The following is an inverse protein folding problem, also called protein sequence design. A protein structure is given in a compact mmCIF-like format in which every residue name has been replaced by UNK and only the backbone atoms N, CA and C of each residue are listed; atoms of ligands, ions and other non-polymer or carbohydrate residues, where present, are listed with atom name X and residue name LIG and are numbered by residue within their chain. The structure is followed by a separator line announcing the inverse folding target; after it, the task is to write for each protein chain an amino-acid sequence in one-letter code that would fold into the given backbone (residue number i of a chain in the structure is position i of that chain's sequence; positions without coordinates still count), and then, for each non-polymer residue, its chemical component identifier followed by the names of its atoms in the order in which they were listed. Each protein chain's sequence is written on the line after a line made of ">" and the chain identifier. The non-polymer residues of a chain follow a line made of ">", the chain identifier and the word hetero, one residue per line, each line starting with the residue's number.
data_IF_751516038198
#
_entry.id   IF_751516038198
#
_cell.length_a   1.000
_cell.length_b   1.000
_cell.length_c   1.000
_cell.angle_alpha   90.00
_cell.angle_beta   90.00
_cell.angle_gamma   90.00
#
_symmetry.space_group_name_H-M   'P 1'
#
loop_
_entity.id
_entity.type
_entity.pdbx_description
1 polymer ?
#
# COMPACT_ATOMS: atom_id res chain seq x y z
N UNK A 1 -3.51 16.32 15.49
CA UNK A 1 -2.85 14.96 16.96
C UNK A 1 -3.46 13.67 16.16
N UNK A 2 -2.24 12.74 15.83
CA UNK A 2 -3.03 11.56 14.83
C UNK A 2 -3.02 10.35 15.90
N UNK A 3 -4.03 10.01 16.21
CA UNK A 3 -4.55 8.96 17.07
C UNK A 3 -3.54 8.00 17.27
N UNK A 4 -2.78 8.11 17.70
CA UNK A 4 -2.37 6.55 18.70
C UNK A 4 -3.10 5.53 19.41
N UNK A 5 -4.33 4.95 18.59
CA UNK A 5 -4.92 3.73 19.05
C UNK A 5 -5.44 2.94 17.50
N UNK A 6 -5.01 3.33 16.43
CA UNK A 6 -5.37 2.78 15.05
C UNK A 6 -4.74 1.61 14.79
N UNK A 7 -5.26 0.49 14.16
CA UNK A 7 -4.87 -1.27 14.25
C UNK A 7 -3.66 -1.19 13.12
N UNK A 8 -2.84 -0.23 13.30
CA UNK A 8 -1.39 -0.72 12.54
C UNK A 8 -0.36 -0.56 13.72
N UNK A 9 -0.61 -0.17 15.19
CA UNK A 9 0.57 -0.68 15.79
C UNK A 9 1.45 0.53 15.63
N UNK A 10 2.45 0.42 16.59
CA UNK A 10 4.06 1.34 16.74
C UNK A 10 4.49 1.24 15.03
N UNK A 11 5.27 2.45 14.91
CA UNK A 11 6.65 2.07 13.65
C UNK A 11 7.26 1.03 14.50
N UNK A 12 7.83 -0.07 13.53
CA UNK A 12 9.01 -0.74 13.79
C UNK A 12 10.34 0.07 13.06
N UNK A 13 9.75 0.45 11.79
CA UNK A 13 11.34 1.30 11.25
C UNK A 13 11.25 2.23 11.18
N UNK A 14 12.42 3.31 11.23
CA UNK A 14 12.39 4.37 10.40
C UNK A 14 12.18 4.65 9.32
N UNK A 15 11.72 5.87 9.28
CA UNK A 15 10.83 6.02 7.97
C UNK A 15 12.38 6.36 7.23
N UNK A 16 11.88 5.71 5.77
CA UNK A 16 12.99 4.97 4.57
C UNK A 16 12.64 5.98 3.54
N UNK A 17 13.81 6.42 2.76
CA UNK A 17 12.86 7.43 1.24
C UNK A 17 13.20 6.37 0.30
N UNK A 18 11.99 6.20 -0.66
CA UNK A 18 11.45 5.35 -1.61
C UNK A 18 12.52 5.56 -2.64
N UNK A 19 12.65 4.19 -3.79
CA UNK A 19 13.74 4.19 -4.51
C UNK A 19 14.03 5.39 -5.22
N UNK A 20 12.98 5.42 -6.28
CA UNK A 20 12.55 6.92 -6.69
C UNK A 20 13.09 8.26 -6.04
N UNK A 21 13.62 8.52 -4.88
CA UNK A 21 13.56 9.74 -3.95
C UNK A 21 12.53 11.06 -3.89
N UNK A 22 11.33 10.53 -4.49
CA UNK A 22 10.26 11.64 -3.86
C UNK A 22 9.07 10.98 -2.83
N UNK A 23 9.45 9.85 -2.31
CA UNK A 23 8.50 9.40 -1.29
C UNK A 23 9.40 9.07 0.05
N UNK A 24 8.46 8.85 0.73
CA UNK A 24 8.92 8.08 1.98
C UNK A 24 7.90 7.01 2.53
N UNK A 25 8.60 6.16 3.21
CA UNK A 25 7.63 4.82 3.92
C UNK A 25 8.26 4.52 5.15
N UNK A 26 7.07 3.83 6.13
CA UNK A 26 7.50 3.48 7.23
C UNK A 26 6.68 1.56 7.33
N UNK A 27 7.55 1.09 7.71
CA UNK A 27 6.65 -0.24 8.25
C UNK A 27 6.03 -0.27 9.67
N UNK A 28 5.52 -0.51 10.30
CA UNK A 28 3.98 -0.57 10.98
C UNK A 28 4.64 -2.26 11.80
N UNK A 29 4.12 -2.46 13.31
CA UNK A 29 3.98 -4.10 13.99
C UNK A 29 2.67 -4.50 13.16
N UNK A 30 1.50 -4.14 13.11
CA UNK A 30 0.98 -4.58 12.39
C UNK A 30 1.59 -5.44 10.70
N UNK A 31 2.41 -5.17 10.63
CA UNK A 31 2.93 -6.25 9.61
C UNK A 31 3.07 -4.86 8.41
N UNK A 32 1.81 -3.79 8.12
CA UNK A 32 1.83 -2.78 7.11
C UNK A 32 3.16 -1.66 7.00
N UNK A 33 2.70 -1.02 5.81
CA UNK A 33 3.27 0.08 5.51
C UNK A 33 2.68 1.24 5.22
N UNK A 34 3.19 2.68 5.48
CA UNK A 34 2.63 3.60 5.73
C UNK A 34 3.72 4.00 4.28
N UNK A 35 3.20 4.53 2.85
CA UNK A 35 3.73 5.63 1.99
C UNK A 35 3.40 6.66 2.07
N UNK A 36 3.96 7.54 2.16
CA UNK A 36 3.74 9.27 1.58
C UNK A 36 4.58 9.73 0.62
N UNK A 37 4.27 10.72 -0.12
CA UNK A 37 4.44 11.47 -1.15
C UNK A 37 4.22 12.94 -1.19
N UNK A 38 4.39 13.82 -1.42
CA UNK A 38 4.09 15.09 -1.40
C UNK A 38 3.81 15.35 -2.50
N UNK A 39 3.30 16.05 -2.44
CA UNK A 39 1.61 16.99 -1.80
C UNK A 39 0.65 16.14 -1.97
N UNK A 40 0.71 14.83 -2.30
CA UNK A 40 -0.68 13.84 -2.20
C UNK A 40 -1.20 13.30 -1.33
N UNK A 41 -0.33 13.36 -0.41
CA UNK A 41 -1.17 12.35 0.88
C UNK A 41 -0.15 10.99 1.65
N UNK A 42 -0.64 10.56 2.46
CA UNK A 42 0.07 9.13 3.36
C UNK A 42 -0.67 8.19 3.21
N UNK A 43 -1.11 6.93 2.58
CA UNK A 43 -1.60 5.67 2.91
C UNK A 43 -0.98 4.26 3.24
N UNK A 44 -1.98 3.76 4.04
CA UNK A 44 -1.55 2.83 4.30
C UNK A 44 -1.35 1.35 3.50
N UNK A 45 -0.34 0.52 2.95
CA UNK A 45 -0.86 -0.50 2.31
C UNK A 45 0.27 -2.08 2.66
N UNK A 46 -1.57 -3.04 2.89
CA UNK A 46 -1.57 -4.10 3.94
C UNK A 46 -0.38 -4.63 3.59
N UNK A 47 0.38 -5.86 4.09
CA UNK A 47 1.99 -6.60 3.96
C UNK A 47 1.32 -7.16 2.47
N UNK A 48 0.28 -7.86 2.04
CA UNK A 48 -0.36 -8.77 0.82
C UNK A 48 -0.24 -7.73 0.16
N UNK A 49 -0.62 -6.67 -0.13
CA UNK A 49 -0.79 -5.94 -0.97
C UNK A 49 0.47 -5.25 -1.27
N UNK A 50 1.38 -4.88 -0.50
CA UNK A 50 3.10 -4.60 -1.03
C UNK A 50 3.54 -5.81 -1.06
N UNK A 51 3.83 -7.10 -0.79
CA UNK A 51 4.63 -7.95 -1.46
C UNK A 51 3.87 -8.45 -2.87
N UNK A 52 2.70 -8.21 -3.31
CA UNK A 52 2.60 -8.25 -4.46
C UNK A 52 3.01 -6.75 -5.80
N UNK A 53 2.95 -5.82 -4.76
CA UNK A 53 3.06 -4.74 -5.61
C UNK A 53 4.84 -4.38 -5.52
N UNK A 54 5.60 -5.52 -4.96
CA UNK A 54 7.17 -5.42 -4.67
C UNK A 54 7.60 -6.23 -5.62
N UNK A 55 6.98 -7.25 -6.16
CA UNK A 55 6.97 -7.82 -7.42
C UNK A 55 6.99 -7.31 -8.88
N UNK A 56 6.35 -6.01 -8.61
CA UNK A 56 6.81 -5.18 -9.99
C UNK A 56 7.42 -3.71 -9.58
N UNK A 57 8.07 -4.06 -8.97
CA UNK A 57 9.27 -2.50 -9.39
C UNK A 57 8.41 -1.59 -8.15
N UNK A 58 7.80 -2.04 -7.31
CA UNK A 58 7.07 -0.73 -6.30
C UNK A 58 6.61 0.58 -6.96
N UNK A 59 6.97 1.81 -6.80
CA UNK A 59 6.55 3.02 -7.27
C UNK A 59 7.46 3.65 -8.35
N UNK A 60 8.45 2.78 -8.59
CA UNK A 60 9.12 2.61 -9.83
C UNK A 60 7.81 1.97 -11.20
N UNK A 61 7.44 1.22 -10.32
CA UNK A 61 6.61 0.11 -10.92
C UNK A 61 5.02 0.89 -12.39
N UNK A 62 4.78 0.04 -12.89
CA UNK A 62 3.58 0.40 -13.66
C UNK A 62 2.65 1.02 -13.22
N UNK A 63 2.24 0.71 -11.64
CA UNK A 63 1.29 1.23 -10.62
C UNK A 63 1.35 2.37 -10.37
N UNK A 64 2.60 3.05 -10.20
CA UNK A 64 3.34 4.32 -9.25
C UNK A 64 2.79 4.30 -7.54
N UNK A 65 2.81 5.02 -7.00
CA UNK A 65 2.66 5.36 -5.39
C UNK A 65 1.03 4.69 -5.12
N UNK A 66 0.68 4.06 -4.01
CA UNK A 66 -0.72 4.04 -3.96
C UNK A 66 -1.28 5.64 -3.75
N UNK A 67 -2.77 5.37 -4.33
CA UNK A 67 -3.81 7.03 -3.98
C UNK A 67 -4.90 6.75 -3.69
N UNK A 68 -5.00 5.64 -2.60
CA UNK A 68 -6.06 5.50 -1.71
C UNK A 68 -5.80 4.54 -0.68
N UNK A 69 -6.76 4.36 0.66
CA UNK A 69 -6.21 3.59 1.30
C UNK A 69 -7.33 2.45 0.91
N UNK A 70 -6.75 1.13 1.52
CA UNK A 70 -7.08 -0.76 1.03
C UNK A 70 -8.19 -0.84 1.70
N UNK A 71 -9.25 -0.90 0.21
CA UNK A 71 -10.80 -1.42 1.04
C UNK A 71 -11.12 -2.89 1.07
N UNK A 72 -11.13 -2.98 2.29
CA UNK A 72 -12.17 -4.44 2.39
C UNK A 72 -13.12 -4.49 1.12
N UNK A 73 -12.79 -5.51 -0.12
CA UNK A 73 -14.11 -5.60 -0.67
C UNK A 73 -14.84 -7.18 -1.08
N UNK A 74 -15.41 -7.87 -0.14
CA UNK A 74 -16.18 -8.86 -0.53
C UNK A 74 -17.10 -9.16 -1.52
N UNK A 75 -16.37 -8.25 -2.88
CA UNK A 75 -16.91 -9.32 -3.80
C UNK A 75 -16.41 -10.51 -4.15
N UNK A 76 -16.79 -11.55 -4.42
CA UNK A 76 -16.60 -13.04 -4.41
C UNK A 76 -15.24 -13.36 -5.09
N UNK A 77 -14.58 -13.39 -4.32
CA UNK A 77 -13.11 -13.89 -4.18
C UNK A 77 -12.42 -12.48 -4.23
N UNK A 78 -12.51 -11.41 -3.49
CA UNK A 78 -11.77 -10.39 -3.15
C UNK A 78 -11.55 -10.58 -1.25
N UNK A 79 -10.11 -10.13 -0.72
CA UNK A 79 -10.14 -9.06 0.21
C UNK A 79 -9.78 -8.21 0.48
N UNK A 80 -8.54 -7.76 -0.44
CA UNK A 80 -8.12 -6.40 -0.50
C UNK A 80 -7.99 -5.88 -2.15
N UNK A 81 -8.36 -4.59 -1.92
CA UNK A 81 -8.28 -3.43 -3.55
C UNK A 81 -7.62 -2.16 -2.98
N UNK A 82 -6.77 -1.94 -3.56
CA UNK A 82 -6.09 -0.34 -3.12
C UNK A 82 -5.51 0.11 -4.93
N UNK A 83 -6.38 1.58 -4.48
CA UNK A 83 -6.08 2.04 -6.15
C UNK A 83 -4.42 2.84 -6.11
N UNK A 84 -3.52 2.79 -6.71
CA UNK A 84 -2.48 3.49 -7.16
C UNK A 84 -2.62 4.27 -8.11
N UNK A 85 -2.00 5.14 -8.10
CA UNK A 85 -1.61 6.20 -9.28
C UNK A 85 -2.23 6.07 -10.53
N UNK A 86 -1.58 4.04 -11.07
CA UNK A 86 -1.94 4.10 -12.64
C UNK A 86 -2.86 2.85 -12.73
N UNK A 87 -3.11 2.55 -12.05
CA UNK A 87 -3.76 1.36 -11.54
C UNK A 87 -5.06 1.24 -10.26
N UNK A 88 -5.13 -0.51 -10.13
CA UNK A 88 -5.75 -0.54 -9.16
C UNK A 88 -5.03 -2.06 -8.80
N UNK A 89 -4.53 -2.48 -7.63
CA UNK A 89 -4.49 -3.90 -7.37
C UNK A 89 -5.24 -4.47 -6.21
N UNK A 90 -6.24 -5.43 -7.03
CA UNK A 90 -6.81 -7.20 -5.58
C UNK A 90 -6.42 -7.88 -5.34
N UNK A 91 -6.48 -8.27 -4.26
CA UNK A 91 -5.90 -9.72 -3.59
C UNK A 91 -7.15 -10.17 -3.23
N UNK A 92 -7.02 -12.05 -3.30
CA UNK A 92 -8.01 -12.78 -3.36
C UNK A 92 -7.59 -13.75 -1.49
N UNK A 93 -8.82 -14.30 -1.09
CA UNK A 93 -8.57 -14.81 0.52
C UNK A 93 -7.35 -15.71 0.23
N UNK A 94 -7.22 -16.65 -1.40
CA UNK A 94 -5.97 -17.85 -1.55
C UNK A 94 -5.22 -16.83 -2.12
N UNK A 95 -4.56 -15.39 -2.42
CA UNK A 95 -3.39 -14.63 -2.68
C UNK A 95 -3.34 -14.33 -3.98
N UNK A 96 -4.71 -14.82 -5.02
CA UNK A 96 -4.28 -14.48 -6.11
C UNK A 96 -4.35 -13.03 -6.58
N UNK A 97 -3.86 -12.31 -7.10
CA UNK A 97 -3.83 -10.84 -7.51
C UNK A 97 -4.26 -10.15 -9.17
N UNK A 98 -5.28 -9.63 -8.96
CA UNK A 98 -6.05 -9.25 -10.08
C UNK A 98 -5.66 -7.82 -10.82
N UNK A 99 -5.20 -7.44 -11.59
CA UNK A 99 -4.41 -6.11 -11.68
C UNK A 99 -5.60 -5.32 -12.68
N UNK A 100 -5.84 -4.19 -12.66
CA UNK A 100 -6.81 -3.24 -13.37
C UNK A 100 -5.70 -1.91 -13.60
N UNK A 101 -5.53 -1.29 -14.96
CA UNK A 101 -4.63 -0.49 -15.44
C UNK A 101 -6.05 0.58 -15.99
N UNK A 102 -5.59 2.13 -15.93
CA UNK A 102 -6.26 3.52 -16.17
C UNK A 102 -5.52 3.68 -17.54
#
# INVERSE_FOLDING_TARGET
>A
QGREDGALGYPISDEQVTADGVGHFARFESGDYIYSIAPVGAWTVPWQVHGIWEAFDLENGPFGYPSGLPKYQPEPGIVWRQEFQRGSLAISPSGEAYFYHY
#
